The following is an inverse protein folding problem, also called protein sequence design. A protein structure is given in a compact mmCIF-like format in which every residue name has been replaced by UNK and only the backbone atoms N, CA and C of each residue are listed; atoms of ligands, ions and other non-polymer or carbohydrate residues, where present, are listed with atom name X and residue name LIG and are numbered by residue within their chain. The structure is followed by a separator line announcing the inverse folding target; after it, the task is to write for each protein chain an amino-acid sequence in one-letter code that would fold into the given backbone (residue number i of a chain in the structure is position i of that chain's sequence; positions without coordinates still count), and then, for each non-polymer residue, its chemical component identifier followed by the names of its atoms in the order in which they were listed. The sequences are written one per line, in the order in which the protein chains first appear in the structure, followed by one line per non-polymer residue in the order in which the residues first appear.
data_IF_502443408434
#
_entry.id   IF_502443408434
#
_cell.length_a   1.000
_cell.length_b   1.000
_cell.length_c   1.000
_cell.angle_alpha   90.00
_cell.angle_beta   90.00
_cell.angle_gamma   90.00
#
_symmetry.space_group_name_H-M   'P 1'
#
loop_
_entity.id
_entity.type
_entity.pdbx_description
1 polymer ?
#
# COMPACT_ATOMS: atom_id res chain seq x y z
N UNK A 1 11.30 -15.10 -6.59
CA UNK A 1 10.71 -14.97 -7.18
C UNK A 1 10.57 -15.70 -8.59
N UNK A 2 9.35 -15.92 -9.08
CA UNK A 2 9.11 -17.02 -9.99
C UNK A 2 9.37 -16.18 -11.40
N UNK A 3 10.44 -17.05 -12.42
CA UNK A 3 10.04 -16.26 -13.90
C UNK A 3 9.36 -17.30 -14.63
N UNK A 4 8.36 -17.09 -15.53
CA UNK A 4 7.61 -18.04 -16.26
C UNK A 4 8.74 -17.76 -17.68
N UNK A 5 8.21 -18.99 -18.52
CA UNK A 5 8.70 -18.69 -19.81
C UNK A 5 8.15 -18.02 -20.80
N UNK A 6 7.05 -17.98 -20.32
CA UNK A 6 5.71 -17.65 -22.02
C UNK A 6 4.68 -17.15 -20.80
N UNK A 7 4.58 -15.77 -21.11
CA UNK A 7 3.35 -14.92 -20.00
C UNK A 7 2.22 -15.01 -21.43
N UNK A 8 2.52 -14.78 -22.55
CA UNK A 8 1.80 -14.58 -24.00
C UNK A 8 0.92 -15.32 -24.82
N UNK A 9 1.83 -16.64 -24.35
CA UNK A 9 1.27 -18.09 -24.47
C UNK A 9 -0.31 -18.73 -23.85
N UNK A 10 -1.21 -19.54 -25.03
CA UNK A 10 -1.73 -19.56 -24.46
C UNK A 10 -1.83 -20.57 -22.95
N UNK A 11 -2.53 -20.66 -21.93
CA UNK A 11 -3.09 -21.34 -21.05
C UNK A 11 -2.38 -20.45 -19.65
N UNK A 12 -2.22 -21.44 -18.47
CA UNK A 12 -1.45 -21.05 -17.08
C UNK A 12 0.27 -20.66 -17.71
N UNK A 13 0.45 -19.88 -17.29
CA UNK A 13 2.08 -19.47 -16.83
C UNK A 13 2.92 -21.01 -15.87
N UNK A 14 3.82 -20.79 -17.35
CA UNK A 14 4.91 -21.99 -16.76
C UNK A 14 5.74 -21.48 -16.36
N UNK A 15 5.65 -21.72 -15.07
CA UNK A 15 7.30 -21.16 -13.61
C UNK A 15 8.40 -22.04 -13.88
N UNK A 16 9.41 -22.09 -13.83
CA UNK A 16 10.44 -22.62 -14.00
C UNK A 16 12.13 -22.67 -13.17
N UNK A 17 11.97 -21.40 -12.39
CA UNK A 17 13.03 -21.04 -11.65
C UNK A 17 12.37 -20.23 -10.54
N UNK A 18 12.48 -21.13 -9.14
CA UNK A 18 12.64 -20.47 -8.09
C UNK A 18 13.76 -19.68 -6.83
N UNK A 19 13.73 -18.88 -6.85
CA UNK A 19 14.55 -18.21 -5.74
C UNK A 19 15.03 -17.06 -5.16
N UNK A 20 15.72 -17.21 -4.01
CA UNK A 20 15.51 -16.25 -3.15
C UNK A 20 15.85 -14.72 -3.20
N UNK A 21 14.92 -13.94 -2.75
CA UNK A 21 15.64 -12.36 -2.87
C UNK A 21 15.88 -11.86 -1.37
N UNK A 22 17.33 -11.56 -1.17
CA UNK A 22 17.97 -11.73 0.16
C UNK A 22 17.73 -9.92 0.15
N UNK A 23 17.18 -9.29 0.60
CA UNK A 23 16.86 -7.39 0.67
C UNK A 23 17.76 -7.30 1.97
N UNK A 24 18.37 -6.52 1.88
CA UNK A 24 19.17 -5.80 2.97
C UNK A 24 19.32 -4.65 3.38
N UNK A 25 18.16 -3.90 4.09
CA UNK A 25 17.83 -2.46 4.42
C UNK A 25 19.23 -2.01 5.14
N UNK A 26 19.65 -0.74 4.77
CA UNK A 26 20.13 0.09 5.32
C UNK A 26 20.22 0.15 6.87
N UNK A 27 21.08 0.20 7.78
CA UNK A 27 21.07 0.73 8.63
C UNK A 27 19.92 2.11 9.31
N UNK A 28 18.63 1.52 9.73
CA UNK A 28 17.59 3.33 10.40
C UNK A 28 17.28 3.20 11.42
N UNK A 29 18.53 2.47 12.25
CA UNK A 29 18.00 3.15 13.29
C UNK A 29 17.67 4.71 14.09
N UNK A 30 18.90 5.05 13.69
CA UNK A 30 18.82 6.19 14.50
C UNK A 30 17.85 6.98 13.56
N UNK A 31 17.28 7.24 12.26
CA UNK A 31 16.60 8.09 11.39
C UNK A 31 15.35 7.51 11.79
N UNK A 32 15.22 6.73 12.07
CA UNK A 32 13.71 6.38 12.42
C UNK A 32 13.69 6.36 13.74
N UNK A 33 14.25 6.62 15.26
CA UNK A 33 14.12 7.01 15.94
C UNK A 33 13.86 8.65 16.41
N UNK A 34 14.32 9.27 15.72
CA UNK A 34 14.44 10.61 15.78
C UNK A 34 13.38 10.78 14.99
N UNK A 35 13.20 10.33 13.85
CA UNK A 35 11.87 10.47 13.37
C UNK A 35 10.33 10.01 13.73
N UNK A 36 10.49 8.94 14.68
CA UNK A 36 9.25 8.69 15.63
C UNK A 36 9.31 9.40 16.66
N UNK A 37 10.07 10.05 17.37
CA UNK A 37 10.52 10.97 18.74
C UNK A 37 9.88 12.37 18.66
N UNK A 38 9.99 12.80 17.06
CA UNK A 38 9.37 13.90 16.60
C UNK A 38 8.19 14.24 16.52
N UNK A 39 7.59 13.10 15.86
CA UNK A 39 5.93 12.61 15.21
C UNK A 39 4.90 12.31 16.31
N UNK A 40 5.46 11.27 17.14
CA UNK A 40 5.22 11.39 18.66
C UNK A 40 4.98 12.62 19.40
N UNK A 41 5.83 14.01 19.37
CA UNK A 41 5.93 14.98 20.18
C UNK A 41 4.67 16.15 19.19
N UNK A 42 5.13 16.09 17.95
CA UNK A 42 4.27 16.76 17.47
C UNK A 42 2.75 16.24 16.98
N UNK A 43 2.50 15.19 16.98
CA UNK A 43 0.87 14.54 16.20
C UNK A 43 0.16 13.84 17.21
N UNK A 44 0.81 13.43 18.54
CA UNK A 44 0.37 12.50 19.46
C UNK A 44 -0.56 13.21 20.93
N UNK A 45 -1.00 13.11 21.82
CA UNK A 45 -1.46 14.60 23.05
C UNK A 45 -0.62 13.70 23.67
N UNK A 46 -0.16 14.75 24.54
CA UNK A 46 0.79 14.30 26.35
C UNK A 46 0.44 14.67 27.10
N UNK A 47 0.98 13.42 27.92
CA UNK A 47 1.54 12.40 28.04
C UNK A 47 1.11 11.14 27.03
N UNK A 48 1.97 10.85 26.43
CA UNK A 48 1.95 9.34 25.30
C UNK A 48 0.67 8.79 26.35
N UNK A 49 -0.14 7.79 25.69
CA UNK A 49 -0.89 6.81 26.71
C UNK A 49 -0.08 5.92 26.55
N UNK A 50 -0.18 5.15 27.82
CA UNK A 50 0.55 4.39 28.94
C UNK A 50 1.13 3.21 28.11
N UNK A 51 0.22 2.55 26.77
CA UNK A 51 0.12 1.23 25.64
C UNK A 51 1.62 1.83 24.63
N UNK A 52 1.22 3.10 23.63
CA UNK A 52 1.73 3.37 23.23
C UNK A 52 3.03 4.14 23.78
N UNK A 53 2.97 4.55 24.83
CA UNK A 53 4.81 4.97 25.30
C UNK A 53 5.59 3.20 25.61
N UNK A 54 4.84 2.12 26.07
CA UNK A 54 5.94 0.66 25.80
C UNK A 54 6.07 0.54 24.45
N UNK A 55 4.83 0.34 23.49
CA UNK A 55 4.93 -0.26 22.63
C UNK A 55 6.43 0.71 21.46
N UNK A 56 6.86 2.21 22.06
CA UNK A 56 7.51 2.84 21.41
C UNK A 56 8.82 2.59 21.98
N UNK A 57 8.92 2.14 23.50
CA UNK A 57 10.05 2.05 23.94
C UNK A 57 11.10 0.52 22.86
N UNK A 58 9.84 -0.44 23.35
CA UNK A 58 9.97 -1.36 22.58
C UNK A 58 10.85 -1.20 21.40
N UNK A 59 9.84 -0.75 20.32
CA UNK A 59 10.43 -0.32 18.87
C UNK A 59 11.43 -0.06 19.23
N UNK A 60 12.02 1.39 20.02
CA UNK A 60 13.62 1.67 20.49
C UNK A 60 14.46 0.65 20.29
N UNK A 61 14.36 -0.59 21.08
CA UNK A 61 15.17 -1.72 21.38
C UNK A 61 15.27 -2.35 20.33
N UNK A 62 14.05 -2.71 19.43
CA UNK A 62 14.28 -3.63 18.50
C UNK A 62 15.08 -2.71 17.20
N UNK A 63 14.79 -2.03 17.02
CA UNK A 63 15.22 -1.11 16.21
C UNK A 63 17.18 -0.86 15.94
N UNK A 64 17.77 -0.99 17.62
CA UNK A 64 19.08 -1.26 18.15
C UNK A 64 19.39 -3.05 17.04
N UNK A 65 18.48 -3.61 16.94
CA UNK A 65 18.90 -5.07 16.34
C UNK A 65 18.84 -5.37 14.94
N UNK A 66 20.09 -5.64 14.38
CA UNK A 66 19.92 -5.86 12.69
C UNK A 66 19.25 -6.83 12.38
N UNK A 67 19.11 -7.50 13.43
CA UNK A 67 17.56 -9.06 12.62
C UNK A 67 16.13 -8.68 12.41
N UNK A 68 16.11 -7.69 13.39
CA UNK A 68 14.16 -6.82 13.39
C UNK A 68 14.75 -5.97 12.05
N UNK A 69 15.73 -4.98 12.04
CA UNK A 69 15.81 -4.65 10.69
C UNK A 69 15.72 -5.41 9.38
N UNK A 70 15.90 -6.46 9.62
CA UNK A 70 16.23 -6.93 8.00
C UNK A 70 14.79 -8.36 8.03
N UNK A 71 14.27 -8.93 9.03
CA UNK A 71 13.20 -9.47 9.31
C UNK A 71 11.76 -9.05 8.73
N UNK A 72 10.98 -9.48 8.76
CA UNK A 72 9.56 -9.00 8.57
C UNK A 72 9.11 -8.38 7.37
N UNK A 73 9.90 -8.40 6.49
CA UNK A 73 8.95 -7.33 5.23
C UNK A 73 8.14 -8.17 4.53
N UNK A 74 7.14 -7.82 4.25
CA UNK A 74 5.75 -8.75 3.78
C UNK A 74 5.43 -7.47 2.43
N UNK A 75 5.10 -8.49 1.48
CA UNK A 75 4.45 -7.86 0.09
C UNK A 75 3.27 -8.05 0.28
N UNK A 76 2.28 -6.59 -0.04
CA UNK A 76 0.59 -6.54 -0.30
C UNK A 76 0.27 -6.79 -1.65
N UNK A 77 0.74 -5.37 -1.79
CA UNK A 77 0.34 -4.53 -3.37
C UNK A 77 0.78 -4.94 -4.21
N UNK A 78 0.41 -4.72 -5.60
CA UNK A 78 1.07 -5.10 -7.04
C UNK A 78 2.50 -4.26 -6.83
N UNK A 79 3.54 -4.89 -7.68
CA UNK A 79 4.73 -3.91 -7.90
C UNK A 79 4.30 -2.55 -8.74
N UNK A 80 5.13 -1.56 -8.68
CA UNK A 80 5.11 -0.64 -9.86
C UNK A 80 6.06 -0.82 -10.97
N UNK A 81 5.82 -0.53 -12.10
CA UNK A 81 7.15 -0.71 -13.01
C UNK A 81 7.12 0.92 -13.80
N UNK A 82 8.35 1.36 -13.66
CA UNK A 82 9.26 3.00 -13.89
C UNK A 82 8.81 2.68 -15.25
N UNK A 83 8.83 3.79 -16.32
CA UNK A 83 9.26 3.84 -17.52
C UNK A 83 10.68 3.46 -17.75
N UNK A 84 11.14 3.87 -17.50
CA UNK A 84 12.70 3.27 -17.13
C UNK A 84 13.28 1.84 -17.39
N UNK A 85 12.32 0.98 -16.65
CA UNK A 85 12.11 -0.35 -16.07
C UNK A 85 12.47 -0.48 -14.85
N UNK A 86 12.52 -0.01 -14.11
CA UNK A 86 12.71 -0.35 -12.32
C UNK A 86 11.45 -0.65 -11.73
N UNK A 87 11.86 -1.57 -11.55
CA UNK A 87 10.37 -2.05 -10.59
C UNK A 87 10.64 -2.00 -9.29
N UNK A 88 9.22 -1.49 -8.68
CA UNK A 88 9.19 -0.62 -7.03
C UNK A 88 8.25 -2.34 -6.43
N UNK A 89 8.62 -2.79 -5.78
CA UNK A 89 7.78 -3.77 -5.28
C UNK A 89 7.33 -3.26 -3.42
N UNK A 90 6.46 -2.96 -3.08
CA UNK A 90 6.14 -2.10 -1.74
C UNK A 90 6.44 -3.51 -0.90
N UNK A 91 6.75 -2.80 -0.21
CA UNK A 91 7.45 -3.88 1.27
C UNK A 91 6.86 -3.22 2.77
N UNK A 92 6.51 -4.35 3.76
CA UNK A 92 5.68 -3.48 4.90
C UNK A 92 6.17 -4.48 5.90
N UNK A 93 5.91 -3.55 7.25
CA UNK A 93 6.72 -4.70 8.76
C UNK A 93 5.82 -4.53 9.53
N UNK A 94 5.48 -5.24 10.30
CA UNK A 94 4.21 -5.02 11.38
C UNK A 94 4.79 -4.74 12.63
N UNK A 95 5.78 -4.56 12.98
CA UNK A 95 7.19 -4.79 13.68
C UNK A 95 7.27 -3.22 14.07
N UNK A 96 7.59 -2.03 12.95
CA UNK A 96 7.32 -0.90 13.26
C UNK A 96 6.44 -0.08 13.06
N UNK A 97 5.25 -0.85 11.80
CA UNK A 97 4.38 -0.19 10.90
C UNK A 97 5.24 0.63 10.31
N UNK A 98 6.35 0.65 9.61
CA UNK A 98 6.43 1.14 8.06
C UNK A 98 6.64 0.76 6.91
N UNK A 99 7.12 1.15 6.15
CA UNK A 99 7.38 0.81 4.96
C UNK A 99 8.69 1.02 3.78
N UNK A 100 8.75 0.03 3.08
CA UNK A 100 10.03 0.20 1.98
C UNK A 100 9.46 -0.30 1.03
N UNK A 101 10.65 0.23 -0.39
CA UNK A 101 10.24 -0.36 -1.53
C UNK A 101 11.32 -1.41 -1.76
N UNK A 102 11.15 -2.58 -2.28
CA UNK A 102 12.42 -3.02 -2.87
C UNK A 102 12.50 -3.23 -4.34
N UNK A 103 13.76 -2.42 -4.78
CA UNK A 103 13.95 -2.34 -6.10
C UNK A 103 14.48 -2.95 -6.89
N UNK A 104 14.29 -3.21 -8.14
CA UNK A 104 15.34 -3.61 -9.07
C UNK A 104 15.07 -2.52 -10.26
N UNK A 105 16.63 -2.64 -10.76
CA UNK A 105 16.98 -1.83 -12.03
C UNK A 105 17.69 -2.66 -13.33
N UNK A 106 17.30 -4.07 -13.06
CA UNK A 106 17.63 -5.02 -14.16
C UNK A 106 16.46 -6.10 -14.61
N UNK A 107 15.11 -5.85 -14.12
CA UNK A 107 14.23 -6.68 -14.84
C UNK A 107 14.00 -7.90 -13.57
N UNK A 108 14.48 -7.84 -12.62
CA UNK A 108 14.39 -8.18 -11.44
C UNK A 108 15.20 -9.34 -10.79
N UNK A 109 16.72 -9.34 -11.67
CA UNK A 109 17.53 -10.25 -11.33
C UNK A 109 18.46 -9.77 -9.52
N UNK A 110 18.29 -8.47 -9.45
CA UNK A 110 19.00 -7.92 -8.04
C UNK A 110 17.83 -7.14 -7.66
N UNK A 111 17.86 -7.52 -6.50
CA UNK A 111 17.24 -6.15 -5.37
C UNK A 111 18.20 -5.29 -4.37
N UNK A 112 17.32 -4.34 -3.94
CA UNK A 112 18.57 -3.16 -2.80
C UNK A 112 16.70 -2.70 -2.17
N UNK A 113 17.12 -1.79 -1.10
CA UNK A 113 15.82 -1.62 -0.18
C UNK A 113 15.91 0.05 -0.72
N UNK A 114 14.76 0.87 -0.75
CA UNK A 114 14.74 2.20 -0.67
C UNK A 114 15.10 2.72 0.63
N UNK A 115 15.45 4.04 1.29
CA UNK A 115 14.52 3.87 2.28
C UNK A 115 13.44 3.72 3.35
N UNK A 116 13.03 3.76 4.25
CA UNK A 116 11.59 3.29 5.17
C UNK A 116 11.29 4.63 4.46
N UNK A 117 9.79 4.50 4.45
CA UNK A 117 8.82 5.43 4.66
C UNK A 117 8.25 5.44 6.30
N UNK A 118 8.84 6.38 6.87
CA UNK A 118 8.45 7.28 8.36
C UNK A 118 7.01 7.22 8.25
N UNK A 119 6.02 7.23 9.60
CA UNK A 119 4.91 7.87 9.61
C UNK A 119 4.71 7.11 11.17
N UNK A 120 3.23 7.32 11.31
CA UNK A 120 3.11 6.92 12.46
C UNK A 120 1.68 5.58 11.97
N UNK A 121 2.09 4.39 11.64
CA UNK A 121 1.45 3.64 11.44
C UNK A 121 1.20 2.79 10.34
N UNK A 122 1.98 3.65 9.01
CA UNK A 122 1.73 3.63 7.59
C UNK A 122 2.50 2.35 7.10
N UNK A 123 1.95 1.42 6.75
CA UNK A 123 1.75 -0.07 6.11
C UNK A 123 0.91 -0.28 4.68
N UNK A 124 1.55 -1.30 4.15
CA UNK A 124 0.77 -1.92 2.92
C UNK A 124 0.86 -0.94 1.73
N UNK A 125 1.94 -0.50 1.51
CA UNK A 125 1.59 0.81 0.41
C UNK A 125 0.90 0.23 -0.98
N UNK A 126 0.18 0.65 -1.81
CA UNK A 126 -0.35 1.05 -3.33
C UNK A 126 0.63 2.52 -4.05
N UNK A 127 1.35 2.05 -5.07
CA UNK A 127 1.98 3.46 -5.37
C UNK A 127 1.71 3.75 -6.74
N UNK A 128 1.20 4.84 -6.88
CA UNK A 128 0.92 5.73 -8.28
C UNK A 128 1.80 6.49 -8.88
N UNK A 129 2.25 6.63 -10.01
CA UNK A 129 3.32 7.44 -10.63
C UNK A 129 2.47 8.61 -11.25
N UNK A 130 2.92 10.26 -10.94
CA UNK A 130 1.97 11.36 -11.67
C UNK A 130 2.50 11.22 -12.56
N UNK A 131 2.11 12.35 -13.66
CA UNK A 131 2.77 12.61 -14.83
C UNK A 131 3.85 13.17 -14.73
N UNK A 132 4.59 14.48 -14.22
CA UNK A 132 5.87 14.72 -13.20
C UNK A 132 6.58 13.81 -13.18
N UNK A 133 6.49 12.70 -12.87
CA UNK A 133 7.26 11.63 -12.28
C UNK A 133 7.18 11.62 -10.79
N UNK A 134 6.54 12.42 -10.25
CA UNK A 134 6.94 12.23 -8.74
C UNK A 134 6.07 10.74 -8.13
N UNK A 135 6.59 9.75 -7.46
CA UNK A 135 5.47 8.87 -7.38
C UNK A 135 5.09 9.24 -5.89
N UNK A 136 3.69 8.47 -5.43
CA UNK A 136 2.72 8.81 -4.67
C UNK A 136 2.33 7.29 -3.70
N UNK A 137 2.50 6.77 -2.61
CA UNK A 137 2.33 5.71 -2.03
C UNK A 137 0.80 6.36 -1.36
N UNK A 138 -0.05 5.25 -1.55
CA UNK A 138 -0.83 5.09 -0.56
C UNK A 138 -0.99 3.70 0.19
N UNK A 139 -1.65 4.10 1.70
CA UNK A 139 -0.80 2.94 2.75
C UNK A 139 -2.16 2.91 3.58
N UNK A 140 -2.90 2.14 4.35
CA UNK A 140 -3.18 1.74 5.20
C UNK A 140 -2.97 2.13 6.51
N UNK A 141 -3.45 2.88 7.61
CA UNK A 141 -3.55 3.15 8.84
C UNK A 141 -3.20 2.32 9.74
N UNK A 142 -2.30 1.92 10.57
CA UNK A 142 -2.20 0.81 11.71
C UNK A 142 -1.81 1.71 13.01
N UNK A 143 -1.98 3.14 12.36
CA UNK A 143 -1.74 3.62 13.90
C UNK A 143 -2.81 4.64 14.47
N UNK A 144 -3.25 5.39 15.09
CA UNK A 144 -4.53 6.11 15.22
C UNK A 144 -5.24 7.07 14.42
N UNK A 145 -4.83 7.39 13.38
CA UNK A 145 -5.41 8.31 12.20
C UNK A 145 -6.56 8.20 12.04
N UNK A 146 -7.00 6.54 11.81
CA UNK A 146 -8.28 6.05 11.19
C UNK A 146 -8.48 6.43 9.73
N UNK A 147 -7.56 7.18 9.01
CA UNK A 147 -7.33 7.75 7.53
C UNK A 147 -6.35 7.13 6.79
N UNK A 148 -6.23 7.51 5.87
CA UNK A 148 -5.35 6.94 4.45
C UNK A 148 -4.20 7.28 3.91
N UNK A 149 -3.13 7.06 4.72
CA UNK A 149 -1.44 7.23 5.12
C UNK A 149 -0.97 7.78 3.29
N UNK A 150 -0.28 9.10 3.10
CA UNK A 150 0.08 9.02 2.09
C UNK A 150 1.51 9.72 2.26
N UNK A 151 2.79 8.86 1.12
CA UNK A 151 3.60 9.27 0.93
C UNK A 151 4.30 9.71 -0.41
N UNK A 152 4.93 10.58 -0.74
CA UNK A 152 5.73 10.94 -2.08
C UNK A 152 7.20 10.68 -1.86
N UNK A 153 8.02 10.19 -3.34
CA UNK A 153 8.74 10.17 -3.81
C UNK A 153 9.42 11.23 -4.52
N UNK A 154 10.40 11.74 -4.80
CA UNK A 154 10.77 12.89 -6.09
C UNK A 154 12.20 11.97 -7.15
N UNK A 155 12.51 11.16 -6.29
CA UNK A 155 13.75 9.82 -7.17
C UNK A 155 13.81 8.79 -7.35
N UNK A 156 12.35 8.86 -8.11
CA UNK A 156 12.10 7.13 -8.48
C UNK A 156 11.92 5.96 -7.59
N UNK A 157 11.58 6.44 -6.22
CA UNK A 157 11.41 5.52 -5.18
C UNK A 157 12.36 4.82 -3.97
N UNK A 158 13.60 5.86 -3.97
CA UNK A 158 14.66 5.81 -3.29
C UNK A 158 14.42 6.07 -1.97
N UNK A 159 14.02 7.57 -1.88
CA UNK A 159 13.17 8.31 -0.52
C UNK A 159 12.08 8.70 -0.71
N UNK A 160 11.50 8.96 0.54
CA UNK A 160 10.26 9.30 0.58
C UNK A 160 10.17 10.42 1.68
N UNK A 161 9.33 11.13 1.31
CA UNK A 161 8.11 12.36 2.50
C UNK A 161 7.72 11.53 3.98
N UNK A 162 8.10 11.92 4.69
CA UNK A 162 7.33 11.80 5.75
C UNK A 162 5.85 11.32 5.89
N UNK A 163 5.24 10.44 6.06
CA UNK A 163 3.66 9.73 5.86
C UNK A 163 2.86 11.05 6.66
N UNK A 164 1.93 11.24 5.85
CA UNK A 164 0.48 12.09 6.10
C UNK A 164 -0.36 11.65 6.58
N UNK A 165 -1.62 11.97 7.07
CA UNK A 165 -3.03 11.18 6.81
C UNK A 165 -3.73 12.46 5.91
N UNK A 166 -4.35 11.45 4.86
CA UNK A 166 -5.36 12.39 4.32
C UNK A 166 -6.88 12.68 4.58
N UNK A 167 -7.65 13.27 3.84
CA UNK A 167 -9.11 13.61 4.09
C UNK A 167 -10.11 11.73 3.76
N UNK A 168 -9.47 10.54 2.87
CA UNK A 168 -10.31 9.50 3.73
C UNK A 168 -10.02 8.70 4.35
N UNK A 169 -11.08 8.62 4.71
CA UNK A 169 -11.37 7.32 6.32
C UNK A 169 -10.76 5.82 5.85
N UNK A 170 -10.04 5.50 6.75
CA UNK A 170 -9.71 4.46 7.00
C UNK A 170 -9.40 3.12 8.54
N UNK A 171 -10.18 2.46 8.28
CA UNK A 171 -10.45 1.64 9.63
C UNK A 171 -9.14 1.09 10.01
N UNK A 172 -8.17 0.99 9.17
CA UNK A 172 -6.77 0.28 9.21
C UNK A 172 -7.05 -1.34 8.05
N UNK A 173 -8.04 -1.23 7.60
CA UNK A 173 -8.26 -2.22 6.36
C UNK A 173 -7.14 -1.69 5.18
N UNK A 174 -6.90 -2.86 4.32
CA UNK A 174 -5.63 -2.41 3.59
C UNK A 174 -6.85 -2.14 2.45
N UNK A 175 -5.46 -1.15 0.95
CA UNK A 175 -5.98 -0.46 -0.38
C UNK A 175 -5.67 -0.90 -1.47
N UNK A 176 -5.85 -0.87 -2.34
CA UNK A 176 -5.38 -0.90 -3.55
C UNK A 176 -5.82 0.41 -4.12
N UNK A 177 -4.72 0.37 -5.43
CA UNK A 177 -4.68 1.98 -6.69
C UNK A 177 -4.47 0.96 -7.69
N UNK A 178 -5.13 2.07 -8.62
CA UNK A 178 -4.63 1.65 -10.10
C UNK A 178 -4.76 3.18 -10.25
N UNK A 179 -3.86 3.64 -11.45
CA UNK A 179 -3.34 4.58 -12.64
C UNK A 179 -3.54 3.95 -13.70
N UNK A 180 -5.08 4.52 -14.36
CA UNK A 180 -5.59 4.23 -15.58
C UNK A 180 -4.69 4.43 -16.96
N UNK A 181 -5.07 3.80 -17.91
CA UNK A 181 -4.70 4.39 -19.16
C UNK A 181 -4.73 5.54 -19.47
N UNK A 182 -5.90 6.32 -18.95
CA UNK A 182 -6.17 7.94 -19.33
C UNK A 182 -5.93 8.94 -18.18
N UNK A 183 -5.08 8.14 -17.52
CA UNK A 183 -4.22 9.13 -16.48
C UNK A 183 -5.16 9.34 -14.86
N UNK A 184 -6.20 8.81 -15.23
CA UNK A 184 -6.87 9.22 -14.08
C UNK A 184 -6.85 7.89 -13.37
N UNK A 185 -7.02 8.66 -11.70
CA UNK A 185 -6.71 7.25 -10.60
C UNK A 185 -7.52 6.74 -10.26
N UNK A 186 -7.39 5.31 -9.46
CA UNK A 186 -8.99 4.49 -9.06
C UNK A 186 -8.17 4.21 -7.21
N UNK A 187 -8.57 4.47 -6.06
CA UNK A 187 -8.69 4.00 -5.20
C UNK A 187 -9.37 2.54 -4.59
N UNK A 188 -9.38 1.53 -4.18
CA UNK A 188 -10.56 0.14 -3.78
C UNK A 188 -10.15 0.54 -2.52
N UNK A 189 -10.77 1.09 -1.29
CA UNK A 189 -10.57 0.45 0.01
C UNK A 189 -12.18 0.71 0.79
N UNK A 190 -12.11 0.18 2.51
CA UNK A 190 -13.20 0.63 3.24
C UNK A 190 -12.81 1.59 3.63
N UNK A 191 -13.71 2.82 3.52
CA UNK A 191 -13.77 4.10 4.18
C UNK A 191 -14.63 4.27 5.30
N UNK A 192 -14.30 3.55 6.04
CA UNK A 192 -15.09 3.79 7.30
C UNK A 192 -14.51 4.12 8.53
N UNK A 193 -14.78 4.76 9.63
CA UNK A 193 -14.38 4.55 10.69
C UNK A 193 -14.03 3.31 11.77
N UNK A 194 -14.95 2.22 11.89
CA UNK A 194 -14.71 0.96 12.32
C UNK A 194 -15.03 0.11 11.06
N UNK A 195 -15.16 -0.96 11.72
CA UNK A 195 -15.07 -2.41 10.72
C UNK A 195 -14.96 -2.24 9.04
N UNK A 196 -15.50 -3.40 8.74
CA UNK A 196 -15.43 -3.34 6.71
C UNK A 196 -16.46 -3.83 6.09
N UNK A 197 -17.43 -3.02 6.47
CA UNK A 197 -18.50 -3.60 6.15
C UNK A 197 -19.30 -2.55 4.64
N UNK A 198 -18.34 -1.82 4.06
CA UNK A 198 -18.92 -0.95 3.38
C UNK A 198 -16.95 -1.03 2.59
N UNK A 199 -16.96 -1.42 0.52
CA UNK A 199 -15.90 -1.44 0.24
C UNK A 199 -16.68 -0.86 -1.08
N UNK A 200 -15.50 0.55 -1.17
CA UNK A 200 -15.73 1.58 -1.92
C UNK A 200 -14.60 2.03 -2.68
N UNK A 201 -15.01 2.45 -4.15
CA UNK A 201 -13.96 3.12 -5.10
C UNK A 201 -14.32 4.29 -5.51
N UNK A 202 -12.93 5.22 -4.77
CA UNK A 202 -12.53 6.91 -5.49
C UNK A 202 -11.97 6.91 -6.74
N UNK A 203 -12.39 7.90 -7.30
CA UNK A 203 -12.21 8.24 -8.87
C UNK A 203 -11.06 9.61 -8.23
N UNK A 204 -10.25 9.85 -9.27
CA UNK A 204 -9.97 10.90 -8.99
C UNK A 204 -8.67 11.45 -10.60
N UNK A 205 -9.68 12.30 -10.89
CA UNK A 205 -9.13 12.96 -12.50
C UNK A 205 -7.94 13.86 -12.33
N UNK A 206 -7.40 14.00 -11.43
CA UNK A 206 -6.69 15.31 -11.06
C UNK A 206 -5.17 14.77 -10.20
N UNK A 207 -4.84 13.41 -10.32
CA UNK A 207 -3.51 12.87 -10.03
C UNK A 207 -3.75 12.70 -8.16
N UNK A 208 -4.79 12.59 -7.72
CA UNK A 208 -5.08 12.04 -6.64
C UNK A 208 -5.01 13.54 -5.63
N UNK A 209 -5.39 14.84 -5.93
CA UNK A 209 -5.70 16.11 -5.37
C UNK A 209 -6.92 16.16 -5.18
N UNK A 210 -7.29 15.67 -5.55
CA UNK A 210 -9.23 15.36 -5.07
C UNK A 210 -10.00 13.90 -5.47
N UNK A 211 -10.97 13.83 -5.18
CA UNK A 211 -11.88 12.58 -5.25
C UNK A 211 -13.00 12.83 -5.48
N UNK A 212 -13.26 13.19 -6.68
CA UNK A 212 -14.42 13.63 -6.75
C UNK A 212 -15.65 12.80 -6.79
N UNK A 213 -15.18 11.51 -7.51
CA UNK A 213 -16.62 10.33 -7.31
C UNK A 213 -15.85 9.60 -6.53
N UNK A 214 -16.92 8.81 -6.29
CA UNK A 214 -17.15 7.65 -5.16
C UNK A 214 -18.34 6.51 -5.43
N UNK A 215 -18.26 5.61 -5.25
CA UNK A 215 -19.00 4.47 -5.69
C UNK A 215 -18.90 3.07 -4.62
N UNK A 216 -19.86 2.83 -3.88
CA UNK A 216 -19.86 1.88 -3.06
C UNK A 216 -20.11 0.52 -3.89
N UNK A 217 -18.76 -0.69 -3.89
CA UNK A 217 -19.63 -2.05 -4.38
C UNK A 217 -19.80 -2.75 -3.72
N UNK A 218 -19.50 -2.80 -2.27
CA UNK A 218 -20.64 -3.52 -1.12
C UNK A 218 -20.83 -2.07 -0.15
N UNK A 219 -21.97 -2.44 0.46
CA UNK A 219 -22.21 -1.39 1.66
C UNK A 219 -23.69 -2.37 2.54
N UNK A 220 -23.09 -3.33 3.30
CA UNK A 220 -23.91 -4.36 3.91
C UNK A 220 -23.60 -4.19 5.32
N UNK A 221 -24.28 -3.80 6.24
CA UNK A 221 -23.99 -3.63 8.14
C UNK A 221 -23.60 -4.96 8.23
N UNK A 222 -23.95 -6.47 7.56
CA UNK A 222 -23.30 -7.45 8.25
C UNK A 222 -22.09 -8.14 6.99
N UNK A 223 -21.99 -7.32 6.42
CA UNK A 223 -20.60 -7.79 5.30
C UNK A 223 -19.68 -7.69 6.14
N UNK A 224 -18.47 -8.12 5.68
CA UNK A 224 -17.19 -7.99 6.12
C UNK A 224 -15.98 -8.22 4.48
N UNK A 225 -15.54 -7.00 3.79
CA UNK A 225 -14.83 -6.76 2.92
C UNK A 225 -13.06 -6.56 3.02
N UNK A 226 -12.40 -7.96 2.77
CA UNK A 226 -11.15 -7.53 3.05
C UNK A 226 -9.92 -7.27 1.75
N UNK A 227 -8.95 -6.88 1.94
CA UNK A 227 -7.93 -7.21 1.23
C UNK A 227 -8.24 -7.28 -0.30
N UNK A 228 -8.76 -5.69 -0.86
CA UNK A 228 -9.20 -5.79 -2.22
C UNK A 228 -7.88 -5.56 -3.22
N UNK A 229 -8.09 -5.71 -3.98
CA UNK A 229 -7.29 -6.00 -5.24
C UNK A 229 -7.74 -5.37 -6.84
N UNK A 230 -6.95 -4.46 -7.52
CA UNK A 230 -7.28 -3.62 -8.89
C UNK A 230 -6.64 -3.85 -9.58
N UNK A 231 -6.88 -3.81 -10.78
CA UNK A 231 -6.14 -3.79 -12.02
C UNK A 231 -6.93 -3.47 -13.50
N UNK A 232 -6.46 -2.54 -14.13
CA UNK A 232 -7.04 -2.25 -15.64
C UNK A 232 -6.91 -3.01 -16.60
N UNK A 233 -7.90 -3.76 -17.06
CA UNK A 233 -7.84 -5.03 -17.99
C UNK A 233 -7.54 -4.01 -19.40
N UNK A 234 -6.70 -4.76 -20.46
CA UNK A 234 -6.52 -4.20 -21.93
C UNK A 234 -7.93 -3.13 -22.44
N UNK A 235 -8.51 -4.11 -22.12
CA UNK A 235 -9.71 -3.52 -22.60
C UNK A 235 -10.78 -2.19 -22.04
N UNK A 236 -9.67 -1.51 -21.11
CA UNK A 236 -9.73 -0.32 -20.82
C UNK A 236 -11.06 -0.65 -19.45
N UNK A 237 -11.71 -1.96 -18.70
CA UNK A 237 -12.16 -2.41 -17.87
C UNK A 237 -11.69 -2.28 -16.35
N UNK A 238 -12.20 -2.43 -15.32
CA UNK A 238 -11.76 -2.50 -14.15
C UNK A 238 -11.73 -3.63 -13.40
N UNK A 239 -10.94 -4.61 -13.24
CA UNK A 239 -11.27 -6.35 -12.71
C UNK A 239 -10.56 -5.73 -11.32
N UNK A 240 -11.65 -6.33 -10.46
CA UNK A 240 -11.05 -5.96 -8.69
C UNK A 240 -11.52 -7.68 -8.08
N UNK A 241 -10.47 -8.20 -7.53
CA UNK A 241 -11.17 -9.29 -6.38
C UNK A 241 -10.77 -8.81 -4.94
N UNK A 242 -11.91 -9.18 -3.77
CA UNK A 242 -11.71 -9.23 -2.91
C UNK A 242 -12.23 -10.38 -1.74
N UNK A 243 -12.20 -10.73 -0.53
CA UNK A 243 -12.47 -11.20 0.36
C UNK A 243 -14.05 -10.94 0.79
N UNK A 244 -14.74 -11.59 0.61
CA UNK A 244 -16.71 -11.53 0.63
C UNK A 244 -16.89 -12.27 1.88
N UNK A 245 -16.85 -11.71 2.93
CA UNK A 245 -17.41 -12.41 4.32
C UNK A 245 -18.90 -11.93 4.56
N UNK A 246 -19.97 -13.05 4.70
CA UNK A 246 -21.30 -12.57 5.00
C UNK A 246 -22.07 -13.44 5.45
N UNK A 247 -23.26 -13.63 6.11
CA UNK A 247 -23.62 -14.80 7.13
C UNK A 247 -23.87 -15.47 6.26
N UNK A 248 -23.92 -15.99 4.83
CA UNK A 248 -24.27 -17.00 4.35
C UNK A 248 -22.95 -18.29 4.06
N UNK A 249 -21.67 -17.11 4.28
CA UNK A 249 -20.46 -17.70 4.29
C UNK A 249 -19.20 -17.07 3.54
N UNK A 250 -18.10 -16.95 3.57
CA UNK A 250 -16.92 -16.70 3.51
C UNK A 250 -16.34 -17.22 2.01
N UNK A 251 -15.87 -16.22 0.86
CA UNK A 251 -15.67 -16.69 -0.35
C UNK A 251 -14.64 -15.45 -1.19
N UNK A 252 -13.96 -15.35 -2.26
CA UNK A 252 -13.53 -14.06 -2.81
C UNK A 252 -14.36 -14.03 -4.17
N UNK A 253 -14.63 -12.62 -4.18
CA UNK A 253 -15.84 -11.82 -5.01
C UNK A 253 -14.82 -11.39 -6.19
N UNK A 254 -15.07 -11.58 -7.10
CA UNK A 254 -14.66 -11.08 -8.61
C UNK A 254 -15.58 -10.08 -9.04
N UNK A 255 -15.46 -8.76 -9.65
CA UNK A 255 -16.20 -8.01 -10.08
C UNK A 255 -15.46 -7.05 -11.61
N UNK A 256 -16.14 -6.88 -12.16
CA UNK A 256 -15.59 -6.68 -13.70
C UNK A 256 -16.64 -4.90 -14.09
N UNK A 257 -15.99 -3.79 -14.41
CA UNK A 257 -17.12 -2.55 -14.47
C UNK A 257 -16.37 -1.77 -15.71
N UNK A 258 -16.71 -0.68 -15.99
CA UNK A 258 -15.78 0.54 -16.41
C UNK A 258 -16.00 1.61 -15.56
N UNK A 259 -15.02 2.38 -15.81
CA UNK A 259 -15.18 3.95 -15.18
C UNK A 259 -15.76 4.59 -14.67
N UNK A 260 -16.88 4.62 -15.96
CA UNK A 260 -18.16 5.52 -15.83
C UNK A 260 -19.18 4.62 -14.83
N UNK A 261 -18.99 3.66 -14.00
CA UNK A 261 -20.04 3.42 -13.41
C UNK A 261 -19.80 3.86 -11.98
N UNK A 262 -18.54 4.16 -11.77
CA UNK A 262 -17.69 4.91 -10.64
C UNK A 262 -18.91 6.34 -10.54
N UNK A 263 -18.66 7.51 -11.89
CA UNK A 263 -19.34 8.52 -11.98
C UNK A 263 -21.25 8.14 -11.81
N UNK A 264 -21.79 7.03 -11.70
CA UNK A 264 -23.08 6.88 -11.83
C UNK A 264 -23.68 6.96 -12.81
N UNK A 265 -22.51 6.62 -13.74
CA UNK A 265 -23.84 6.50 -15.25
C UNK A 265 -23.89 5.35 -15.65
#
# INVERSE_FOLDING_TARGET
MAKPEDLNGPGAPKWRSEGLVLLKPADFADEAEATFTKLLKERVPQPLPPGLQEEFENAKKQLREKLYQRLGWQPRCKPTVLPSGRILLPLYTDTFSISIMAISDDGGHSWYASKPIYGLGNIQPSVLRRNDGTLVAYMRDNGPANRVQVSESKDEGITWSVSESNEILNPGSGLDAVRLQNGHWVLLLNDTLDGRNRLTLYLSEDEGQSWKWKRSIEDHPQGSYHYPCLIQGKSGELHLVYSYFVDEGKTMKYVRLGEDWIKGN
#
